data_IF_586124107674
#
_entry.id   IF_586124107674
#
_cell.length_a   1.000
_cell.length_b   1.000
_cell.length_c   1.000
_cell.angle_alpha   90.00
_cell.angle_beta   90.00
_cell.angle_gamma   90.00
#
_symmetry.space_group_name_H-M   'P 1'
#
loop_
_entity.id
_entity.type
_entity.pdbx_description
1 polymer ?
#
# COMPACT_ATOMS: atom_id res chain seq x y z
N UNK A 1 -27.68 35.24 -44.86
CA UNK A 1 -27.85 35.48 -43.33
C UNK A 1 -27.13 34.49 -42.71
N UNK A 2 -25.91 34.06 -42.46
CA UNK A 2 -25.81 32.84 -41.89
C UNK A 2 -24.27 32.82 -40.71
N UNK A 3 -25.22 32.31 -39.59
CA UNK A 3 -24.45 32.75 -38.34
C UNK A 3 -23.43 31.14 -37.93
N UNK A 4 -22.20 31.26 -37.89
CA UNK A 4 -21.48 30.03 -37.71
C UNK A 4 -21.04 29.74 -35.93
N UNK A 5 -21.90 28.90 -35.39
CA UNK A 5 -21.39 28.77 -34.27
C UNK A 5 -19.99 28.28 -33.71
N UNK A 6 -19.67 28.85 -33.06
CA UNK A 6 -17.78 28.14 -32.66
C UNK A 6 -18.06 27.87 -31.49
N UNK A 7 -18.04 26.52 -31.19
CA UNK A 7 -17.61 25.67 -29.92
C UNK A 7 -16.24 25.52 -30.24
N UNK A 8 -15.91 26.39 -29.32
CA UNK A 8 -14.66 26.30 -28.09
C UNK A 8 -14.87 24.87 -27.22
N UNK A 9 -13.85 23.59 -27.94
CA UNK A 9 -13.90 22.60 -26.67
C UNK A 9 -12.64 22.79 -25.86
N UNK A 10 -12.76 23.31 -24.38
CA UNK A 10 -12.11 23.04 -23.51
C UNK A 10 -11.56 21.60 -23.48
N UNK A 11 -10.20 21.69 -23.55
CA UNK A 11 -9.36 20.05 -23.45
C UNK A 11 -9.24 20.77 -22.07
N UNK A 12 -9.81 19.62 -21.04
CA UNK A 12 -8.99 19.63 -19.68
C UNK A 12 -7.71 19.06 -19.80
N UNK A 13 -7.09 18.86 -19.23
CA UNK A 13 -5.70 18.60 -18.78
C UNK A 13 -5.82 18.48 -17.55
N UNK A 14 -6.55 16.96 -17.60
CA UNK A 14 -6.33 15.39 -16.53
C UNK A 14 -4.72 15.54 -16.54
N UNK A 15 -3.92 15.84 -15.27
CA UNK A 15 -3.20 15.21 -15.21
C UNK A 15 -3.09 13.81 -14.69
N UNK A 16 -2.70 12.82 -15.80
CA UNK A 16 -2.95 11.69 -15.09
C UNK A 16 -1.88 11.04 -13.69
N UNK A 17 -2.63 10.88 -12.44
CA UNK A 17 -1.70 10.52 -11.56
C UNK A 17 -1.81 9.27 -11.73
N UNK A 18 -0.58 8.23 -10.97
CA UNK A 18 -0.06 6.96 -11.25
C UNK A 18 -1.04 6.29 -11.07
N UNK A 19 -1.68 5.25 -11.60
CA UNK A 19 -2.61 4.76 -11.09
C UNK A 19 -2.13 3.73 -9.65
N UNK A 20 -3.21 3.81 -8.57
CA UNK A 20 -2.63 2.90 -7.38
C UNK A 20 -2.90 1.20 -8.04
N UNK A 21 -1.36 0.81 -7.10
CA UNK A 21 -1.18 -0.21 -7.27
C UNK A 21 -2.04 -1.42 -5.77
N UNK A 22 -2.58 -2.57 -6.31
CA UNK A 22 -3.34 -2.86 -5.24
C UNK A 22 -2.37 -3.93 -4.77
N UNK A 23 -2.16 -4.50 -3.35
CA UNK A 23 -1.28 -5.82 -2.42
C UNK A 23 -2.74 -6.00 -1.44
N UNK A 24 -2.03 -7.25 -1.12
CA UNK A 24 -2.45 -8.50 -0.60
C UNK A 24 -1.78 -9.02 0.44
N UNK A 25 -1.81 -9.18 1.69
CA UNK A 25 -1.27 -10.27 2.91
C UNK A 25 -2.29 -11.15 3.24
N UNK A 26 -1.70 -12.19 4.08
CA UNK A 26 -2.77 -12.99 4.48
C UNK A 26 -2.04 -14.06 5.53
N UNK A 27 -2.14 -14.35 6.64
CA UNK A 27 -1.34 -15.16 7.90
C UNK A 27 -2.84 -15.77 8.57
N UNK A 28 -2.80 -16.97 8.79
CA UNK A 28 -4.26 -17.81 9.32
C UNK A 28 -5.53 -17.50 8.90
N UNK A 29 -5.85 -16.62 9.85
CA UNK A 29 -7.56 -16.02 9.64
C UNK A 29 -7.66 -14.77 9.11
N UNK A 30 -6.44 -14.16 9.07
CA UNK A 30 -6.50 -12.56 8.60
C UNK A 30 -6.01 -12.60 7.47
N UNK A 31 -6.30 -11.57 7.29
CA UNK A 31 -6.17 -10.90 5.42
C UNK A 31 -6.22 -9.22 5.85
N UNK A 32 -4.83 -8.77 5.19
CA UNK A 32 -4.80 -7.33 4.80
C UNK A 32 -4.60 -6.72 3.50
N UNK A 33 -5.35 -5.96 2.77
CA UNK A 33 -5.56 -5.87 1.63
C UNK A 33 -5.92 -4.53 0.96
N UNK A 34 -5.40 -3.72 0.18
CA UNK A 34 -5.78 -2.35 -0.15
C UNK A 34 -4.93 -2.28 -1.87
N UNK A 35 -4.42 -0.73 -1.92
CA UNK A 35 -3.94 0.27 -3.17
C UNK A 35 -2.52 0.92 -2.01
N UNK A 36 -1.44 0.92 -3.00
CA UNK A 36 -0.24 1.65 -2.49
C UNK A 36 0.24 2.79 -4.01
N UNK A 37 0.95 4.18 -4.58
CA UNK A 37 0.71 4.68 -4.79
C UNK A 37 2.29 5.58 -4.38
N UNK A 38 2.51 6.69 -4.99
CA UNK A 38 3.39 7.99 -4.81
C UNK A 38 2.94 9.20 -5.23
N UNK A 39 2.83 9.90 -4.40
CA UNK A 39 2.33 11.06 -4.71
C UNK A 39 3.74 12.52 -4.08
N UNK A 40 3.65 13.00 -5.18
CA UNK A 40 4.35 14.22 -5.34
C UNK A 40 4.43 15.76 -5.03
N UNK A 41 4.33 16.19 -3.46
CA UNK A 41 3.42 17.20 -2.95
C UNK A 41 4.43 18.21 -3.75
N UNK A 42 3.85 19.39 -4.00
CA UNK A 42 4.45 20.13 -4.55
C UNK A 42 5.50 21.02 -3.48
N UNK A 43 6.98 21.36 -3.87
CA UNK A 43 7.94 21.43 -3.38
C UNK A 43 9.14 20.70 -2.28
N UNK A 44 8.45 19.15 -2.73
CA UNK A 44 9.43 17.51 -2.18
C UNK A 44 10.19 17.06 -3.46
N UNK A 45 12.02 17.00 -2.76
CA UNK A 45 12.10 16.54 -3.56
C UNK A 45 12.05 15.21 -4.22
N UNK A 46 11.72 13.98 -3.27
CA UNK A 46 11.35 13.02 -3.09
C UNK A 46 9.64 12.57 -3.04
N UNK A 47 8.94 12.06 -3.65
CA UNK A 47 7.65 11.38 -3.45
C UNK A 47 7.71 10.71 -2.20
N UNK A 48 6.45 10.91 -1.44
CA UNK A 48 5.74 9.94 -0.61
C UNK A 48 5.19 8.54 -1.51
N UNK A 49 5.87 7.47 -0.68
CA UNK A 49 5.24 6.50 -0.85
C UNK A 49 3.69 5.86 0.33
N UNK A 50 2.31 5.83 -0.25
CA UNK A 50 1.35 6.12 -0.01
C UNK A 50 0.68 4.26 0.15
N UNK A 51 0.31 3.71 1.10
CA UNK A 51 -0.05 2.48 1.58
C UNK A 51 -1.51 2.52 2.11
N UNK A 52 -2.87 2.42 1.43
CA UNK A 52 -3.98 2.39 2.54
C UNK A 52 -4.18 1.25 2.14
N UNK A 53 -5.04 0.73 3.25
CA UNK A 53 -6.00 -0.46 3.06
C UNK A 53 -6.70 -0.89 4.33
N UNK A 54 -7.02 -2.62 4.70
CA UNK A 54 -8.02 -2.57 5.92
C UNK A 54 -7.33 -4.19 5.91
N UNK A 55 -7.05 -4.35 7.45
CA UNK A 55 -6.90 -5.64 8.04
C UNK A 55 -7.97 -6.37 8.71
N UNK A 56 -8.59 -7.17 7.84
CA UNK A 56 -9.38 -8.32 8.44
C UNK A 56 -9.15 -9.34 9.16
N UNK A 57 -9.70 -9.45 10.23
CA UNK A 57 -9.41 -10.79 10.88
C UNK A 57 -10.76 -12.10 11.32
N UNK A 58 -10.86 -12.80 10.93
CA UNK A 58 -12.22 -13.50 11.67
C UNK A 58 -11.87 -14.72 12.73
N UNK A 59 -10.92 -14.83 13.20
CA UNK A 59 -10.69 -15.44 14.36
C UNK A 59 -11.17 -14.99 15.53
N UNK A 60 -10.96 -15.36 16.59
CA UNK A 60 -11.47 -14.66 17.90
C UNK A 60 -10.07 -14.05 18.82
N UNK A 61 -8.53 -14.68 17.96
CA UNK A 61 -7.24 -14.28 18.27
C UNK A 61 -6.93 -12.49 18.15
N UNK A 62 -5.60 -12.12 17.93
CA UNK A 62 -5.53 -10.71 17.40
C UNK A 62 -4.48 -10.98 16.27
N UNK A 63 -4.35 -9.88 15.13
CA UNK A 63 -3.54 -10.29 14.11
C UNK A 63 -3.07 -8.70 13.73
N UNK A 64 -1.82 -8.75 13.76
CA UNK A 64 -1.42 -7.29 13.18
C UNK A 64 -0.40 -7.21 12.20
N UNK A 65 -0.36 -5.84 11.10
CA UNK A 65 0.40 -5.60 10.03
C UNK A 65 1.54 -5.23 10.51
N UNK A 66 2.66 -5.66 10.20
CA UNK A 66 3.93 -5.24 10.05
C UNK A 66 4.68 -4.76 8.86
N UNK A 67 5.40 -3.37 9.16
CA UNK A 67 6.03 -2.73 7.80
C UNK A 67 7.56 -2.92 8.00
N UNK A 68 8.14 -2.88 7.57
CA UNK A 68 9.93 -2.52 7.46
C UNK A 68 10.53 -1.96 6.59
N UNK A 69 11.27 -1.15 6.69
CA UNK A 69 11.61 -0.21 5.14
C UNK A 69 13.16 -0.90 5.33
N UNK A 70 13.56 -1.01 4.49
CA UNK A 70 15.44 -0.93 4.09
C UNK A 70 15.33 0.08 2.89
N UNK A 71 16.59 0.93 3.51
CA UNK A 71 17.37 2.13 2.73
C UNK A 71 18.42 1.24 2.59
N UNK A 72 18.97 1.63 0.99
CA UNK A 72 20.59 1.63 0.60
C UNK A 72 20.93 0.02 1.32
N UNK A 73 19.99 -1.10 1.42
CA UNK A 73 20.32 -2.50 1.76
C UNK A 73 20.43 -2.60 3.03
N UNK A 74 20.52 -1.71 3.86
CA UNK A 74 20.41 -1.70 5.35
C UNK A 74 19.13 -2.23 5.98
N UNK A 75 18.38 -3.27 6.44
CA UNK A 75 17.10 -3.22 7.21
C UNK A 75 16.84 -2.42 8.64
N UNK A 76 16.03 -1.54 8.36
CA UNK A 76 15.44 -0.73 9.34
C UNK A 76 14.77 -1.50 10.72
N UNK A 77 14.10 -0.82 11.49
CA UNK A 77 13.46 -1.64 12.24
C UNK A 77 12.20 -2.04 11.90
N UNK A 78 11.29 -3.35 12.16
CA UNK A 78 9.77 -3.45 11.60
C UNK A 78 9.34 -2.84 12.62
N UNK A 79 8.32 -1.93 12.16
CA UNK A 79 6.91 -1.35 12.82
C UNK A 79 6.02 -1.58 12.80
N UNK A 80 5.17 -1.83 14.00
CA UNK A 80 3.80 -2.67 14.32
C UNK A 80 2.78 -1.73 13.32
N UNK A 81 2.17 -1.45 12.57
CA UNK A 81 1.05 -0.05 11.91
C UNK A 81 -0.12 -0.35 12.46
N UNK A 82 -1.04 -1.70 12.65
CA UNK A 82 -2.17 -1.65 13.29
C UNK A 82 -2.51 -3.32 14.00
N UNK A 83 -3.48 -3.49 14.64
CA UNK A 83 -3.99 -4.72 14.98
C UNK A 83 -5.62 -4.46 15.13
N UNK A 84 -5.82 -5.84 14.43
CA UNK A 84 -7.27 -6.49 14.74
C UNK A 84 -7.99 -7.51 15.92
N UNK A 85 -8.62 -7.45 16.41
CA UNK A 85 -8.46 -8.57 17.41
C UNK A 85 -9.90 -9.02 17.57
N UNK A 86 -9.82 -10.13 17.78
CA UNK A 86 -11.74 -10.94 17.40
C UNK A 86 -11.46 -10.27 15.90
N UNK A 87 -13.17 -11.00 15.55
CA UNK A 87 -13.27 -11.01 14.16
C UNK A 87 -13.67 -9.52 14.37
N UNK A 88 -13.85 -8.91 12.93
CA UNK A 88 -13.30 -7.43 12.88
C UNK A 88 -12.79 -6.98 11.51
N UNK A 89 -12.41 -5.54 11.43
CA UNK A 89 -11.61 -5.15 10.60
C UNK A 89 -11.02 -3.54 10.96
N UNK A 90 -9.66 -3.52 11.13
CA UNK A 90 -9.29 -2.07 11.39
C UNK A 90 -8.33 -1.44 9.70
N UNK A 91 -8.39 0.14 9.33
CA UNK A 91 -7.94 0.56 8.48
C UNK A 91 -6.31 0.43 8.77
N UNK A 92 -5.66 0.48 7.48
CA UNK A 92 -4.18 -0.05 7.40
C UNK A 92 -4.00 1.73 6.32
N UNK A 93 -2.95 2.60 7.06
CA UNK A 93 -2.82 3.63 6.84
C UNK A 93 -1.14 4.02 6.83
N UNK A 94 -0.21 3.45 5.92
CA UNK A 94 1.16 4.06 5.96
C UNK A 94 1.68 5.01 5.11
N UNK A 95 2.40 5.80 5.78
CA UNK A 95 2.99 7.02 4.76
C UNK A 95 4.89 6.66 4.94
N UNK A 96 5.19 7.07 3.75
CA UNK A 96 6.92 7.49 3.52
C UNK A 96 7.35 8.61 2.68
N UNK A 97 7.90 9.36 3.25
CA UNK A 97 7.53 10.88 2.44
C UNK A 97 8.48 11.05 2.08
N UNK A 98 10.11 10.23 2.32
CA UNK A 98 11.17 10.45 1.55
C UNK A 98 11.58 9.00 0.69
N UNK A 99 10.40 8.71 -0.23
CA UNK A 99 10.46 7.31 -1.40
C UNK A 99 11.43 7.42 -2.11
N UNK A 100 13.00 6.63 -2.16
CA UNK A 100 13.81 6.44 -2.78
C UNK A 100 13.83 5.70 -3.80
N UNK A 101 13.88 5.08 -4.64
CA UNK A 101 14.29 4.30 -5.49
C UNK A 101 15.33 2.92 -5.10
N UNK A 102 16.00 3.48 -4.17
CA UNK A 102 16.81 2.59 -3.51
C UNK A 102 15.79 1.95 -2.18
N UNK A 103 14.93 2.22 -1.92
CA UNK A 103 14.34 2.56 -0.74
C UNK A 103 13.47 1.07 -0.92
N UNK A 104 13.20 -0.33 -0.05
CA UNK A 104 12.51 -1.32 -0.24
C UNK A 104 11.51 -1.26 1.03
N UNK A 105 10.55 -1.57 0.66
CA UNK A 105 9.51 -1.67 2.07
C UNK A 105 8.65 -3.23 1.59
N UNK A 106 8.04 -3.74 2.49
CA UNK A 106 7.90 -4.91 3.42
C UNK A 106 6.97 -4.55 4.25
N UNK A 107 5.54 -5.74 3.92
CA UNK A 107 4.77 -5.84 4.81
C UNK A 107 4.22 -7.32 4.77
N UNK A 108 3.97 -7.75 6.32
CA UNK A 108 3.47 -8.95 6.31
C UNK A 108 2.56 -8.63 7.86
N UNK A 109 1.58 -9.51 8.10
CA UNK A 109 0.72 -10.29 9.10
C UNK A 109 1.32 -10.93 9.99
N UNK A 110 1.07 -10.80 11.61
CA UNK A 110 1.42 -11.71 12.33
C UNK A 110 0.67 -11.81 13.38
N UNK A 111 0.52 -13.15 13.93
CA UNK A 111 -0.51 -13.34 15.31
C UNK A 111 0.18 -12.73 16.14
N UNK A 112 -0.86 -12.38 16.99
CA UNK A 112 -1.05 -11.94 18.16
C UNK A 112 -0.35 -10.13 17.72
N UNK A 113 -0.15 -9.04 19.19
CA UNK A 113 0.39 -7.72 18.85
C UNK A 113 1.62 -7.15 18.91
N UNK A 114 2.53 -8.25 19.62
CA UNK A 114 4.08 -7.74 19.96
C UNK A 114 4.97 -7.53 19.48
N UNK A 115 4.84 -8.84 19.04
CA UNK A 115 6.53 -9.49 17.96
C UNK A 115 5.82 -9.84 16.79
N UNK A 116 7.22 -9.25 15.77
CA UNK A 116 7.13 -9.14 14.49
C UNK A 116 7.64 -11.05 14.02
N UNK A 117 8.10 -11.18 14.68
CA UNK A 117 9.19 -12.95 15.05
C UNK A 117 8.45 -13.93 15.40
N UNK A 118 7.50 -14.45 16.27
CA UNK A 118 6.92 -15.55 16.29
C UNK A 118 5.70 -16.56 15.78
N UNK A 119 5.38 -15.32 14.91
CA UNK A 119 4.47 -16.14 14.03
C UNK A 119 3.92 -15.54 12.89
N UNK A 120 4.45 -15.18 12.01
CA UNK A 120 4.13 -14.50 10.87
C UNK A 120 3.92 -15.07 9.30
N UNK A 121 2.95 -14.64 9.09
CA UNK A 121 3.22 -14.79 7.28
C UNK A 121 4.44 -14.29 6.28
N UNK A 122 3.92 -14.84 5.22
CA UNK A 122 4.88 -14.14 4.19
C UNK A 122 5.33 -12.56 3.66
N UNK A 123 6.59 -12.21 3.49
CA UNK A 123 6.79 -10.66 3.29
C UNK A 123 6.18 -9.96 1.90
N UNK A 124 5.42 -9.70 1.67
CA UNK A 124 5.38 -8.76 0.36
C UNK A 124 5.98 -7.55 0.11
N UNK A 125 6.03 -7.45 -1.05
CA UNK A 125 7.43 -6.00 -1.34
C UNK A 125 5.71 -4.95 -1.63
N UNK A 126 6.09 -4.27 -0.69
CA UNK A 126 5.31 -2.83 -1.07
C UNK A 126 6.03 -1.61 -1.78
N UNK A 127 7.59 -2.14 -2.34
CA UNK A 127 7.78 -1.34 -3.44
C UNK A 127 8.61 -1.98 -4.96
N UNK A 128 7.65 -3.23 -5.61
CA UNK A 128 7.85 -3.79 -6.30
C UNK A 128 6.84 -3.45 -7.21
N UNK A 129 7.43 -2.99 -8.70
CA UNK A 129 6.46 -2.31 -10.01
C UNK A 129 7.14 -2.68 -11.30
N UNK A 130 6.36 -2.72 -12.12
CA UNK A 130 4.34 -3.11 -11.71
C UNK A 130 4.57 -4.46 -11.46
N UNK A 131 3.51 -5.13 -10.34
CA UNK A 131 3.27 -6.23 -10.36
C UNK A 131 2.23 -6.57 -11.43
N UNK A 132 3.03 -7.31 -12.49
CA UNK A 132 1.89 -7.92 -13.75
C UNK A 132 0.91 -7.97 -13.62
N UNK A 133 -0.02 -7.91 -14.01
CA UNK A 133 -1.28 -8.12 -14.57
C UNK A 133 -1.38 -9.80 -14.47
N UNK A 134 -2.77 -10.26 -13.60
CA UNK A 134 -3.08 -11.22 -13.42
C UNK A 134 -3.77 -11.95 -14.67
N UNK A 135 -2.85 -12.73 -15.58
CA UNK A 135 -3.91 -13.88 -16.41
C UNK A 135 -4.73 -14.31 -15.59
N UNK A 136 -6.56 -14.19 -15.80
CA UNK A 136 -7.40 -15.36 -16.21
C UNK A 136 -6.63 -16.39 -16.33
N UNK A 137 -7.00 -17.59 -15.74
CA UNK A 137 -7.04 -19.04 -16.18
C UNK A 137 -8.16 -19.13 -17.05
N UNK A 138 -8.15 -19.31 -18.35
CA UNK A 138 -9.17 -19.87 -18.39
C UNK A 138 -8.86 -21.15 -18.89
#
# INVERSE_FOLDING_TARGET
MSLSLNLAALALVVSQAAAPVPWEATHGAATASGTRWTERPAGQFFPSLVVQGTLTNTSSGCSSVWVQWVYDLAPGPARKQVTQCGAGSTPVSVRLQSYSLTTTGYLWICAGQDSPTADCGERISLTSWPVRSVKEAS
#
